data_IF_340850861674
#
_entry.id   IF_340850861674
#
_cell.length_a   1.000
_cell.length_b   1.000
_cell.length_c   1.000
_cell.angle_alpha   90.00
_cell.angle_beta   90.00
_cell.angle_gamma   90.00
#
_symmetry.space_group_name_H-M   'P 1'
#
loop_
_entity.id
_entity.type
_entity.pdbx_description
1 polymer ?
#
# COMPACT_ATOMS: atom_id res chain seq x y z
N UNK A 1 1.12 4.66 -19.53
CA UNK A 1 1.65 5.51 -19.26
C UNK A 1 2.68 5.70 -18.07
N UNK A 2 3.92 6.09 -18.21
CA UNK A 2 4.59 5.61 -16.88
C UNK A 2 4.94 7.13 -16.13
N UNK A 3 4.52 6.31 -14.84
CA UNK A 3 4.97 6.94 -13.82
C UNK A 3 5.93 8.17 -13.37
N UNK A 4 7.45 7.53 -13.68
CA UNK A 4 8.58 8.28 -13.02
C UNK A 4 9.12 9.28 -14.10
N UNK A 5 8.01 9.23 -15.57
CA UNK A 5 8.28 10.33 -16.58
C UNK A 5 7.25 11.07 -16.94
N UNK A 6 6.24 11.37 -16.13
CA UNK A 6 5.60 12.29 -15.91
C UNK A 6 5.94 13.44 -15.57
N UNK A 7 6.15 14.75 -16.61
CA UNK A 7 6.00 16.12 -15.65
C UNK A 7 5.24 16.56 -14.74
N UNK A 8 5.40 17.58 -13.92
CA UNK A 8 4.49 18.29 -12.32
C UNK A 8 2.71 18.16 -12.93
N UNK A 9 3.35 19.15 -14.36
CA UNK A 9 2.13 19.46 -14.58
C UNK A 9 0.70 18.04 -15.16
N UNK A 10 1.55 16.73 -15.97
CA UNK A 10 0.96 15.75 -16.44
C UNK A 10 0.58 15.28 -14.75
N UNK A 11 1.37 14.95 -14.00
CA UNK A 11 1.23 14.13 -12.57
C UNK A 11 0.01 15.11 -12.03
N UNK A 12 -0.60 16.18 -11.81
CA UNK A 12 -1.36 17.06 -11.45
C UNK A 12 -2.64 17.05 -12.11
N UNK A 13 -2.32 16.89 -13.24
CA UNK A 13 -3.92 16.49 -14.25
C UNK A 13 -4.22 15.11 -13.87
N UNK A 14 -3.50 14.26 -14.07
CA UNK A 14 -3.98 12.91 -13.68
C UNK A 14 -4.41 12.59 -12.39
N UNK A 15 -3.88 13.23 -11.24
CA UNK A 15 -4.23 13.44 -10.27
C UNK A 15 -5.59 13.53 -9.53
N UNK A 16 -6.05 14.82 -10.91
CA UNK A 16 -7.67 15.71 -10.62
C UNK A 16 -8.29 14.85 -11.43
N UNK A 17 -8.36 13.75 -12.36
CA UNK A 17 -9.09 13.64 -13.64
C UNK A 17 -10.50 12.48 -12.79
N UNK A 18 -10.17 11.86 -11.77
CA UNK A 18 -11.14 11.18 -10.86
C UNK A 18 -11.28 9.92 -11.45
N UNK A 19 -10.43 9.39 -12.45
CA UNK A 19 -10.91 8.78 -13.35
C UNK A 19 -10.52 6.90 -12.79
N UNK A 20 -9.49 6.76 -12.19
CA UNK A 20 -8.66 5.64 -11.02
C UNK A 20 -7.92 6.12 -9.60
N UNK A 21 -8.88 5.98 -8.59
CA UNK A 21 -8.53 6.63 -7.29
C UNK A 21 -7.44 6.19 -7.16
N UNK A 22 -6.52 4.91 -7.51
CA UNK A 22 -5.30 4.53 -6.62
C UNK A 22 -3.88 5.22 -8.00
N UNK A 23 -4.65 5.10 -9.39
CA UNK A 23 -3.10 5.95 -10.03
C UNK A 23 -3.58 7.45 -9.78
N UNK A 24 -4.30 8.00 -9.38
CA UNK A 24 -4.31 9.81 -9.32
C UNK A 24 -4.09 9.86 -7.71
N UNK A 25 -4.14 9.02 -6.99
CA UNK A 25 -3.36 9.12 -5.53
C UNK A 25 -1.69 9.07 -5.62
N UNK A 26 -1.33 8.01 -6.32
CA UNK A 26 0.05 7.69 -6.87
C UNK A 26 0.70 9.33 -7.24
N UNK A 27 -0.14 9.45 -8.23
CA UNK A 27 0.03 10.96 -9.13
C UNK A 27 0.46 12.12 -8.25
N UNK A 28 -0.35 12.43 -7.24
CA UNK A 28 -0.77 13.28 -6.72
C UNK A 28 0.26 13.43 -5.36
N UNK A 29 0.85 11.43 -4.73
CA UNK A 29 2.02 11.65 -4.04
C UNK A 29 3.19 11.89 -4.56
N UNK A 30 2.73 11.50 -5.95
CA UNK A 30 4.75 11.87 -6.58
C UNK A 30 4.75 13.13 -6.97
N UNK A 31 3.55 13.98 -7.60
CA UNK A 31 3.78 15.67 -7.15
C UNK A 31 4.01 16.68 -6.17
N UNK A 32 3.57 15.65 -4.89
CA UNK A 32 4.16 16.03 -3.48
C UNK A 32 5.57 16.02 -3.22
N UNK A 33 6.92 15.60 -3.74
CA UNK A 33 7.47 14.61 -4.06
C UNK A 33 7.69 13.27 -3.14
N UNK A 34 6.55 12.51 -2.87
CA UNK A 34 6.56 11.59 -2.23
C UNK A 34 7.09 9.97 -3.14
N UNK A 35 7.86 9.39 -2.28
CA UNK A 35 8.60 8.39 -2.88
C UNK A 35 7.13 6.76 -2.81
N UNK A 36 6.94 7.02 -4.57
CA UNK A 36 5.39 6.07 -4.52
C UNK A 36 7.09 4.93 -5.22
N UNK A 37 6.06 3.93 -5.43
CA UNK A 37 7.02 2.67 -6.82
C UNK A 37 6.80 2.95 -8.22
N UNK A 38 7.49 2.73 -9.12
CA UNK A 38 7.54 2.87 -10.34
C UNK A 38 6.39 1.85 -10.39
N UNK A 39 5.43 2.80 -11.70
CA UNK A 39 4.27 2.54 -11.82
C UNK A 39 3.88 2.83 -13.41
N UNK A 40 3.34 1.77 -14.23
CA UNK A 40 2.30 2.01 -15.51
C UNK A 40 1.21 1.65 -15.44
N UNK A 41 0.03 2.72 -15.76
CA UNK A 41 -1.18 2.31 -16.09
C UNK A 41 -1.38 1.88 -17.45
N UNK A 42 -2.38 0.54 -17.29
CA UNK A 42 -2.76 0.27 -18.49
C UNK A 42 -4.55 0.62 -18.35
N UNK A 43 -4.74 1.70 -19.49
CA UNK A 43 -6.10 1.84 -19.51
C UNK A 43 -6.99 0.87 -20.53
N UNK A 44 -8.37 0.07 -19.78
CA UNK A 44 -9.33 -0.37 -20.92
C UNK A 44 -9.84 0.10 -21.88
N UNK A 45 -9.78 1.41 -22.08
CA UNK A 45 -10.02 2.45 -23.20
C UNK A 45 -9.37 3.07 -24.09
N UNK A 46 -7.91 2.47 -23.99
CA UNK A 46 -6.75 3.04 -24.55
C UNK A 46 -5.81 1.84 -24.83
N UNK A 47 -6.11 0.31 -24.62
CA UNK A 47 -5.41 -0.76 -24.86
C UNK A 47 -6.29 -1.69 -25.42
N UNK A 48 -5.51 -2.63 -26.17
CA UNK A 48 -6.92 -3.73 -26.91
C UNK A 48 -6.04 -4.76 -26.27
N UNK A 49 -7.22 -5.40 -25.30
CA UNK A 49 -6.90 -6.12 -24.22
C UNK A 49 -6.46 -8.06 -24.87
N UNK A 50 -5.40 -7.73 -25.27
CA UNK A 50 -4.79 -8.89 -26.13
C UNK A 50 -3.48 -9.09 -25.09
N UNK A 51 -3.05 -10.42 -25.03
CA UNK A 51 -2.30 -11.29 -24.96
C UNK A 51 -0.94 -10.65 -25.15
N UNK A 52 -0.40 -10.77 -26.53
CA UNK A 52 0.30 -10.40 -27.02
C UNK A 52 0.93 -8.65 -26.47
N UNK A 53 -0.35 -7.65 -26.95
CA UNK A 53 -0.14 -6.45 -26.52
C UNK A 53 0.03 -6.06 -24.83
N UNK A 54 -0.31 -6.63 -24.29
CA UNK A 54 -0.42 -6.34 -23.12
C UNK A 54 1.19 -6.69 -22.66
N UNK A 55 1.88 -8.22 -23.11
CA UNK A 55 2.93 -8.78 -22.69
C UNK A 55 3.45 -7.55 -23.00
N UNK A 56 3.68 -6.72 -24.66
CA UNK A 56 4.66 -6.07 -24.94
C UNK A 56 4.90 -4.68 -24.16
N UNK A 57 4.14 -4.51 -23.44
CA UNK A 57 4.11 -3.32 -22.58
C UNK A 57 4.74 -3.76 -20.88
N UNK A 58 4.41 -5.29 -20.19
CA UNK A 58 4.80 -5.41 -19.44
C UNK A 58 6.25 -6.06 -19.46
N UNK A 59 6.44 -6.44 -20.71
CA UNK A 59 8.32 -6.34 -21.23
C UNK A 59 9.15 -5.30 -20.65
N UNK A 60 8.60 -3.99 -21.89
CA UNK A 60 9.35 -3.01 -21.84
C UNK A 60 9.24 -2.04 -20.13
N UNK A 61 8.32 -2.34 -19.51
CA UNK A 61 8.04 -1.98 -17.91
C UNK A 61 8.80 -2.69 -17.51
N UNK A 62 9.23 -4.18 -17.33
CA UNK A 62 10.00 -5.22 -16.69
C UNK A 62 11.64 -4.58 -16.91
N UNK A 63 11.83 -4.23 -18.37
CA UNK A 63 13.39 -3.56 -18.67
C UNK A 63 13.63 -2.72 -17.50
N UNK A 64 12.79 -1.33 -17.75
CA UNK A 64 12.69 0.20 -17.21
C UNK A 64 13.23 0.05 -16.14
N UNK A 65 12.53 -1.41 -14.98
CA UNK A 65 12.68 -1.56 -13.83
C UNK A 65 13.62 -2.70 -12.91
N UNK A 66 14.33 -3.07 -14.51
CA UNK A 66 15.46 -4.04 -14.16
C UNK A 66 14.95 -5.57 -13.68
N UNK A 67 13.41 -6.14 -13.49
CA UNK A 67 12.65 -7.00 -13.27
C UNK A 67 12.32 -8.06 -13.87
N UNK A 68 12.30 -9.16 -13.97
CA UNK A 68 11.69 -10.08 -14.51
C UNK A 68 10.12 -10.21 -14.05
N UNK A 69 10.01 -9.89 -12.77
CA UNK A 69 8.50 -9.60 -12.10
C UNK A 69 7.84 -8.64 -12.42
N UNK A 70 6.59 -8.60 -12.50
CA UNK A 70 5.41 -7.08 -12.18
C UNK A 70 4.54 -7.25 -10.96
N UNK A 71 4.38 -6.26 -10.38
CA UNK A 71 3.19 -6.54 -9.47
C UNK A 71 2.14 -6.09 -9.75
N UNK A 72 0.79 -6.39 -9.89
CA UNK A 72 -0.38 -6.33 -10.35
C UNK A 72 -1.24 -5.62 -9.43
N UNK A 73 -2.01 -4.28 -10.04
CA UNK A 73 -2.23 -3.87 -8.65
C UNK A 73 -4.46 -3.30 -10.00
N UNK A 74 -5.37 -3.43 -9.20
CA UNK A 74 -6.34 -3.04 -10.18
C UNK A 74 -7.00 -1.72 -9.86
N UNK A 75 -7.55 -1.33 -10.48
CA UNK A 75 -8.30 0.32 -10.04
C UNK A 75 -9.81 0.15 -10.98
N UNK A 76 -10.52 1.09 -10.42
CA UNK A 76 -11.71 1.28 -10.85
C UNK A 76 -12.22 2.73 -10.06
N UNK A 77 -13.10 3.68 -10.96
CA UNK A 77 -13.76 4.24 -10.41
C UNK A 77 -14.69 3.98 -9.26
N UNK A 78 -15.42 3.31 -9.63
CA UNK A 78 -16.73 2.45 -8.22
C UNK A 78 -16.19 0.81 -8.28
N UNK A 79 -16.03 0.58 -6.91
CA UNK A 79 -15.78 -0.90 -6.65
C UNK A 79 -17.34 -1.22 -6.85
N UNK A 80 -17.65 -2.48 -7.02
CA UNK A 80 -18.88 -3.08 -7.54
C UNK A 80 -18.61 -4.56 -7.29
N UNK A 81 -18.92 -4.90 -5.52
CA UNK A 81 -19.29 -6.16 -5.09
C UNK A 81 -17.54 -7.22 -4.72
N UNK A 82 -16.99 -7.55 -6.30
CA UNK A 82 -16.31 -8.24 -6.43
C UNK A 82 -14.96 -7.77 -5.86
N UNK A 83 -14.65 -7.43 -4.93
CA UNK A 83 -13.45 -6.65 -4.70
C UNK A 83 -12.07 -7.61 -5.27
N UNK A 84 -11.53 -7.44 -6.03
CA UNK A 84 -10.46 -8.07 -6.62
C UNK A 84 -9.10 -8.07 -5.69
N UNK A 85 -8.43 -8.74 -4.55
CA UNK A 85 -7.13 -8.66 -3.95
C UNK A 85 -6.24 -8.26 -4.78
N UNK A 86 -5.69 -7.29 -4.93
CA UNK A 86 -4.52 -6.74 -5.94
C UNK A 86 -2.76 -6.71 -4.63
N UNK A 87 -1.50 -6.63 -5.74
CA UNK A 87 -0.21 -6.44 -5.11
C UNK A 87 0.65 -7.94 -4.95
N UNK A 88 0.19 -8.68 -5.95
CA UNK A 88 0.71 -9.91 -5.97
C UNK A 88 1.86 -9.51 -7.25
N UNK A 89 3.23 -10.19 -7.11
CA UNK A 89 4.24 -10.45 -7.98
C UNK A 89 3.92 -11.45 -8.57
N UNK A 90 3.56 -11.24 -10.12
CA UNK A 90 3.60 -12.50 -11.24
C UNK A 90 4.97 -12.24 -12.13
N UNK A 91 5.08 -13.35 -12.85
CA UNK A 91 6.22 -13.59 -14.05
C UNK A 91 5.22 -12.73 -14.97
N UNK A 92 5.96 -12.86 -16.13
CA UNK A 92 5.69 -11.53 -17.29
C UNK A 92 4.51 -12.55 -17.65
N UNK A 93 4.69 -13.94 -17.94
CA UNK A 93 3.04 -14.66 -18.86
C UNK A 93 2.01 -14.50 -17.83
N UNK A 94 2.35 -15.07 -16.46
CA UNK A 94 0.99 -14.92 -15.47
C UNK A 94 0.14 -13.47 -15.36
N UNK A 95 1.02 -12.91 -15.70
CA UNK A 95 1.11 -11.05 -15.44
C UNK A 95 0.21 -10.64 -16.68
N UNK A 96 0.62 -10.90 -18.41
CA UNK A 96 -0.23 -10.68 -18.97
C UNK A 96 -1.33 -11.21 -19.17
N UNK A 97 -1.89 -12.30 -18.99
CA UNK A 97 -2.80 -13.28 -18.98
C UNK A 97 -3.85 -12.82 -17.69
N UNK A 98 -3.18 -12.37 -16.55
CA UNK A 98 -3.86 -11.76 -15.64
C UNK A 98 -4.48 -10.53 -15.61
N UNK A 99 -3.57 -9.75 -16.35
CA UNK A 99 -3.86 -7.60 -17.13
C UNK A 99 -5.22 -8.03 -17.98
N UNK A 100 -4.68 -8.99 -19.17
CA UNK A 100 -5.59 -8.81 -20.11
C UNK A 100 -6.97 -9.12 -19.59
N UNK A 101 -7.13 -10.25 -18.74
CA UNK A 101 -8.89 -10.38 -18.01
C UNK A 101 -9.06 -9.42 -17.53
N UNK A 102 -8.41 -8.71 -16.41
CA UNK A 102 -8.58 -7.19 -15.52
C UNK A 102 -9.36 -6.08 -16.75
N UNK A 103 -8.62 -6.04 -17.70
CA UNK A 103 -8.96 -5.01 -19.33
C UNK A 103 -10.09 -5.30 -19.60
N UNK A 104 -10.43 -7.28 -20.48
CA UNK A 104 -11.30 -7.37 -20.64
C UNK A 104 -12.58 -6.99 -19.49
N UNK A 105 -12.43 -7.00 -18.29
CA UNK A 105 -13.42 -6.81 -17.61
C UNK A 105 -14.10 -4.94 -17.38
N UNK A 106 -12.95 -4.41 -18.25
CA UNK A 106 -13.10 -2.87 -17.81
C UNK A 106 -12.39 -2.59 -16.97
N UNK A 107 -11.40 -3.35 -16.00
CA UNK A 107 -10.90 -2.29 -14.96
C UNK A 107 -9.75 -1.84 -15.65
N UNK A 108 -8.87 -0.59 -14.71
CA UNK A 108 -7.54 -0.20 -14.74
C UNK A 108 -7.23 -0.85 -14.47
N UNK A 109 -5.53 -1.54 -14.88
CA UNK A 109 -4.56 -2.15 -14.21
C UNK A 109 -3.25 -1.53 -14.31
N UNK A 110 -2.77 -1.15 -12.86
CA UNK A 110 -1.74 -0.35 -12.31
C UNK A 110 -0.53 -1.79 -12.39
N UNK A 111 0.60 -1.30 -13.22
CA UNK A 111 1.90 -2.53 -13.06
C UNK A 111 2.68 -1.63 -12.31
N UNK A 112 3.32 -2.45 -11.30
CA UNK A 112 4.03 -1.53 -10.36
C UNK A 112 5.54 -2.33 -10.54
N UNK A 113 6.85 -1.64 -9.81
CA UNK A 113 7.71 -2.54 -9.24
C UNK A 113 7.36 -3.10 -7.81
N UNK A 114 7.94 -4.93 -8.00
CA UNK A 114 7.79 -5.71 -7.60
C UNK A 114 8.22 -5.60 -6.04
N UNK A 115 7.27 -5.45 -4.83
CA UNK A 115 7.77 -5.63 -3.59
C UNK A 115 7.66 -7.51 -3.27
N UNK A 116 8.25 -7.17 -2.27
CA UNK A 116 7.70 -8.39 -0.83
C UNK A 116 7.42 -8.31 0.55
N UNK A 117 6.24 -7.90 0.12
CA UNK A 117 5.23 -7.72 1.96
C UNK A 117 5.59 -8.70 3.06
N UNK A 118 6.61 -9.96 2.88
CA UNK A 118 6.68 -10.83 3.66
C UNK A 118 8.21 -9.87 4.14
N UNK A 119 8.33 -8.85 3.92
CA UNK A 119 10.40 -8.60 4.75
C UNK A 119 9.95 -6.82 4.69
N UNK A 120 8.73 -5.98 4.54
CA UNK A 120 8.11 -5.18 5.00
C UNK A 120 9.33 -4.78 6.40
N UNK A 121 9.96 -3.76 6.42
CA UNK A 121 10.73 -3.29 7.69
C UNK A 121 9.00 -2.65 8.66
N UNK A 122 8.35 -1.92 7.99
CA UNK A 122 7.31 -1.15 8.70
C UNK A 122 6.44 -0.84 8.15
N UNK A 123 5.35 -0.74 8.66
CA UNK A 123 3.96 -0.09 7.58
C UNK A 123 3.58 0.67 8.50
N UNK A 124 3.23 1.66 7.98
CA UNK A 124 2.25 2.97 8.61
C UNK A 124 1.01 3.71 7.65
N UNK A 125 -0.11 3.35 8.53
CA UNK A 125 -1.19 4.37 7.93
C UNK A 125 -1.32 5.45 9.05
N UNK A 126 -1.56 6.30 7.84
CA UNK A 126 -1.80 7.53 8.65
C UNK A 126 -3.05 7.70 8.15
N UNK A 127 -4.15 8.07 9.24
CA UNK A 127 -5.85 8.57 8.98
C UNK A 127 -6.02 10.35 9.40
N UNK A 128 -6.19 10.82 8.73
CA UNK A 128 -6.74 12.71 8.74
C UNK A 128 -8.13 12.76 8.85
N UNK A 129 -8.93 13.35 9.27
CA UNK A 129 -10.24 14.07 9.45
C UNK A 129 -10.22 15.27 8.49
N UNK A 130 -11.70 15.79 8.84
CA UNK A 130 -11.95 16.89 7.62
C UNK A 130 -11.44 18.44 8.63
N UNK A 131 -11.27 17.89 9.95
CA UNK A 131 -10.77 18.93 11.03
C UNK A 131 -9.16 18.69 11.19
N UNK A 132 -8.33 18.28 10.69
CA UNK A 132 -7.36 17.46 10.55
C UNK A 132 -6.83 16.75 11.75
N UNK A 133 -7.92 16.37 12.76
CA UNK A 133 -7.29 15.65 13.42
C UNK A 133 -6.85 14.06 12.95
N UNK A 134 -5.79 13.50 13.33
CA UNK A 134 -5.15 12.90 12.67
C UNK A 134 -4.91 11.27 13.88
N UNK A 135 -4.46 10.34 13.21
CA UNK A 135 -4.11 9.03 13.65
C UNK A 135 -3.52 7.85 12.92
N UNK A 136 -1.82 7.91 13.78
CA UNK A 136 -1.05 6.75 12.87
C UNK A 136 -1.54 5.18 13.43
N UNK A 137 -1.62 4.58 12.54
CA UNK A 137 -1.65 2.84 12.91
C UNK A 137 -0.08 2.41 12.44
N UNK A 138 0.44 1.73 12.89
CA UNK A 138 2.02 0.92 13.11
C UNK A 138 1.94 -0.58 13.23
N UNK A 139 2.44 -1.13 12.29
CA UNK A 139 3.07 -2.50 12.67
C UNK A 139 4.41 -2.37 11.94
N UNK A 140 5.01 -3.40 12.92
CA UNK A 140 6.45 -3.67 12.78
C UNK A 140 6.73 -4.47 11.54
N UNK A 141 8.19 -5.13 11.41
CA UNK A 141 8.60 -6.05 10.57
C UNK A 141 8.02 -7.03 10.33
N UNK A 142 7.82 -7.38 8.86
CA UNK A 142 7.00 -8.63 8.31
C UNK A 142 5.74 -9.04 7.99
N UNK A 143 5.07 -7.42 8.74
CA UNK A 143 3.70 -6.77 8.51
C UNK A 143 3.31 -5.83 6.83
N UNK A 144 2.07 -5.92 6.54
CA UNK A 144 1.79 -5.65 5.35
C UNK A 144 0.49 -4.65 5.31
N UNK A 145 0.67 -3.53 4.77
CA UNK A 145 -0.56 -2.01 4.18
C UNK A 145 -1.94 -2.82 4.64
N UNK A 146 -2.21 -3.80 3.90
CA UNK A 146 -2.83 -4.73 3.67
C UNK A 146 -3.57 -5.28 5.34
N UNK A 147 -2.96 -5.49 6.27
CA UNK A 147 -3.05 -6.14 7.75
C UNK A 147 -3.78 -4.91 8.36
N UNK A 148 -2.95 -3.75 7.91
CA UNK A 148 -3.72 -2.59 8.59
C UNK A 148 -5.21 -2.47 8.21
N UNK A 149 -5.38 -2.21 6.65
CA UNK A 149 -6.80 -1.47 6.09
C UNK A 149 -7.59 -2.38 6.38
N UNK A 150 -7.67 -3.81 6.64
CA UNK A 150 -8.61 -4.84 6.45
C UNK A 150 -8.80 -5.22 7.96
N UNK A 151 -8.10 -4.84 8.91
CA UNK A 151 -8.40 -5.06 10.30
C UNK A 151 -7.85 -6.34 10.93
N UNK A 152 -6.92 -6.68 9.72
CA UNK A 152 -6.73 -8.28 9.77
C UNK A 152 -5.50 -8.50 11.17
N UNK A 153 -4.86 -7.19 11.73
CA UNK A 153 -3.99 -7.04 13.12
C UNK A 153 -3.99 -6.00 13.28
N UNK A 154 -4.05 -6.22 14.83
CA UNK A 154 -3.81 -4.94 15.74
C UNK A 154 -2.51 -4.57 15.56
N UNK A 155 -2.13 -2.71 14.67
CA UNK A 155 -1.26 -1.94 15.23
C UNK A 155 -0.17 -2.05 16.70
N UNK A 156 0.85 -2.02 16.64
CA UNK A 156 1.83 -2.42 17.81
C UNK A 156 1.89 -0.44 18.31
N UNK A 157 1.68 0.58 17.19
CA UNK A 157 1.77 1.56 17.68
C UNK A 157 0.41 2.19 17.06
N UNK A 158 0.00 2.95 18.67
CA UNK A 158 -0.93 4.32 17.83
C UNK A 158 -0.26 5.56 18.33
N UNK A 159 0.00 6.63 17.21
CA UNK A 159 0.36 8.02 17.85
C UNK A 159 -0.88 8.87 17.39
N UNK A 160 -1.41 9.98 18.03
CA UNK A 160 -2.13 11.29 17.86
C UNK A 160 -1.41 11.70 18.45
N UNK A 161 -2.47 13.02 17.97
CA UNK A 161 -1.79 14.52 18.61
C UNK A 161 -2.97 16.00 18.78
N UNK A 162 -2.46 17.23 18.50
CA UNK A 162 -2.58 17.91 18.31
C UNK A 162 -2.79 18.26 16.83
N UNK A 163 -4.15 18.80 16.25
CA UNK A 163 -4.75 18.47 14.38
C UNK A 163 -3.64 19.31 13.43
N UNK A 164 -3.88 19.01 12.92
CA UNK A 164 -2.76 19.31 11.45
C UNK A 164 -3.56 20.74 11.11
N UNK A 165 -2.76 21.75 11.07
CA UNK A 165 -3.08 23.34 10.88
C UNK A 165 -3.21 23.06 8.78
N UNK A 166 -4.59 23.47 8.21
CA UNK A 166 -4.70 23.44 6.77
C UNK A 166 -4.08 24.58 6.28
N UNK A 167 -3.56 25.43 6.76
CA UNK A 167 -2.73 26.92 6.02
C UNK A 167 -1.39 26.75 6.75
N UNK A 168 -0.81 25.54 7.64
CA UNK A 168 0.77 26.10 7.42
C UNK A 168 1.21 24.88 7.87
N UNK A 169 2.23 24.27 7.58
CA UNK A 169 3.52 23.57 7.50
C UNK A 169 4.07 23.45 8.90
N UNK A 170 4.14 22.29 9.39
CA UNK A 170 4.89 22.18 10.39
C UNK A 170 5.55 20.66 11.14
N UNK A 171 6.60 20.55 10.84
CA UNK A 171 7.33 19.47 11.11
C UNK A 171 6.93 18.83 12.53
N UNK A 172 6.89 17.52 12.41
CA UNK A 172 6.62 16.80 13.30
C UNK A 172 7.08 16.82 15.07
N UNK A 173 8.76 17.41 15.08
CA UNK A 173 9.45 18.18 15.81
C UNK A 173 8.53 19.80 16.94
N UNK A 174 7.65 19.96 16.17
CA UNK A 174 6.99 21.35 16.59
C UNK A 174 5.43 20.87 17.15
N UNK A 175 5.29 19.42 17.10
CA UNK A 175 4.03 18.73 17.90
C UNK A 175 4.54 18.40 18.67
N UNK A 176 3.06 18.46 19.58
CA UNK A 176 2.82 17.28 21.10
C UNK A 176 2.09 16.13 20.07
N UNK A 177 2.54 14.93 20.95
CA UNK A 177 2.22 13.90 19.90
C UNK A 177 1.93 13.00 21.39
N UNK A 178 0.99 12.00 21.46
CA UNK A 178 1.49 10.56 21.85
C UNK A 178 1.56 9.71 21.31
N UNK A 179 2.44 8.52 21.96
CA UNK A 179 3.15 7.14 21.28
C UNK A 179 1.96 5.80 22.58
N UNK A 180 0.67 5.25 22.17
CA UNK A 180 0.31 4.11 22.82
C UNK A 180 1.10 2.96 21.89
N UNK A 181 1.59 2.19 23.20
CA UNK A 181 1.98 0.75 22.49
C UNK A 181 1.01 -0.13 23.06
N UNK A 182 0.09 -0.71 21.96
CA UNK A 182 -0.87 -1.69 22.29
C UNK A 182 -0.57 -2.91 22.61
N UNK A 183 -0.16 -3.09 24.08
CA UNK A 183 0.60 -4.11 24.98
C UNK A 183 -0.72 -5.19 24.96
N UNK A 184 -1.69 -4.93 25.17
CA UNK A 184 -3.10 -5.99 25.71
C UNK A 184 -3.10 -7.03 24.61
N UNK A 185 -2.35 -6.97 23.40
CA UNK A 185 -2.33 -7.96 22.26
C UNK A 185 -0.54 -8.43 22.58
N UNK A 186 -0.72 -10.11 22.64
CA UNK A 186 0.80 -10.33 22.45
C UNK A 186 1.55 -10.10 21.17
N UNK A 187 2.72 -10.39 21.11
CA UNK A 187 3.18 -10.43 19.62
C UNK A 187 3.09 -12.17 18.71
N UNK A 188 2.43 -13.15 19.78
CA UNK A 188 2.45 -14.23 19.53
C UNK A 188 0.98 -14.35 19.38
N UNK A 189 -0.42 -13.48 19.40
CA UNK A 189 -1.33 -13.11 18.77
C UNK A 189 -2.05 -12.43 17.51
N UNK A 190 -0.86 -11.59 17.31
CA UNK A 190 -0.45 -10.65 15.97
C UNK A 190 0.05 -11.81 14.91
N UNK A 191 0.88 -12.62 15.32
CA UNK A 191 1.76 -13.59 14.78
C UNK A 191 1.17 -14.40 13.78
N UNK A 192 0.30 -15.11 15.16
CA UNK A 192 -0.97 -15.91 14.17
C UNK A 192 -1.78 -15.35 13.31
N UNK A 193 -2.34 -13.86 13.30
CA UNK A 193 -3.50 -13.28 12.27
C UNK A 193 -2.34 -13.36 11.27
N UNK A 194 -1.08 -12.64 11.25
CA UNK A 194 -0.55 -12.78 10.35
C UNK A 194 -0.18 -14.11 9.50
N UNK A 195 -0.01 -14.97 10.44
CA UNK A 195 0.00 -16.37 9.36
C UNK A 195 -1.02 -16.75 8.47
N UNK A 196 -2.53 -16.27 9.34
CA UNK A 196 -3.24 -16.74 8.86
C UNK A 196 -3.71 -15.54 7.40
N UNK A 197 -3.25 -14.87 7.74
CA UNK A 197 -3.41 -13.76 5.85
C UNK A 197 -2.61 -14.22 5.11
N UNK A 198 -1.58 -14.37 5.88
CA UNK A 198 -0.46 -15.15 4.36
C UNK A 198 -1.03 -16.54 4.06
N UNK A 199 -1.40 -17.43 4.29
CA UNK A 199 -1.69 -18.52 4.20
C UNK A 199 -3.01 -18.27 3.10
N UNK A 200 -3.68 -17.22 3.65
CA UNK A 200 -4.86 -17.32 2.73
C UNK A 200 -4.94 -16.13 1.33
N UNK A 201 -4.05 -15.44 1.19
CA UNK A 201 -4.15 -14.45 0.85
C UNK A 201 -2.33 -14.28 -0.14
N UNK A 202 -1.34 -14.86 0.44
CA UNK A 202 -0.03 -14.06 -0.12
C UNK A 202 0.36 -15.60 -0.62
N UNK A 203 0.48 -16.62 -0.04
CA UNK A 203 1.47 -17.68 -0.30
C UNK A 203 1.03 -18.25 -1.38
N UNK A 204 -0.44 -18.20 -1.93
CA UNK A 204 -0.95 -18.84 -3.74
C UNK A 204 0.23 -17.97 -4.49
N UNK A 205 -0.08 -17.04 -4.19
CA UNK A 205 1.01 -16.03 -5.16
C UNK A 205 2.30 -16.41 -5.85
N UNK A 206 3.23 -17.03 -4.47
CA UNK A 206 3.67 -17.89 -4.40
C UNK A 206 4.10 -19.32 -5.03
N UNK A 207 3.00 -19.78 -5.68
CA UNK A 207 2.58 -21.17 -5.86
C UNK A 207 2.80 -22.06 -4.35
N UNK A 208 2.58 -22.10 -3.05
CA UNK A 208 2.28 -22.52 -2.21
C UNK A 208 1.02 -21.94 -1.88
N UNK A 209 0.29 -23.06 -1.28
CA UNK A 209 -1.34 -23.19 -0.70
C UNK A 209 -1.85 -24.12 0.29
N UNK A 210 -2.05 -23.79 1.22
CA UNK A 210 -2.02 -24.84 2.52
C UNK A 210 -3.21 -24.17 3.30
N UNK A 211 -4.25 -23.79 2.26
CA UNK A 211 -5.96 -23.06 2.89
C UNK A 211 -6.80 -24.79 2.89
N UNK A 212 -7.68 -24.22 3.63
CA UNK A 212 -8.25 -25.80 4.00
C UNK A 212 -7.18 -26.86 5.00
N UNK A 213 -5.91 -26.33 5.04
CA UNK A 213 -5.71 -27.82 5.98
C UNK A 213 -5.28 -27.56 7.86
N UNK A 214 -5.77 -27.93 8.09
CA UNK A 214 -6.11 -27.86 9.98
C UNK A 214 -5.02 -27.78 10.07
N UNK A 215 -3.65 -28.04 9.69
CA UNK A 215 -2.10 -27.69 10.26
C UNK A 215 -1.70 -26.54 9.17
N UNK A 216 -2.51 -25.54 8.49
CA UNK A 216 -2.26 -24.39 7.74
C UNK A 216 -1.62 -23.51 8.56
N UNK A 217 -1.41 -22.95 9.48
CA UNK A 217 -0.83 -21.92 10.17
C UNK A 217 0.89 -22.13 10.65
N UNK A 218 1.12 -23.97 11.25
CA UNK A 218 1.67 -24.63 10.93
C UNK A 218 3.06 -24.58 9.93
N UNK A 219 2.44 -25.34 8.71
CA UNK A 219 2.54 -25.10 7.37
C UNK A 219 3.30 -23.80 6.95
N UNK A 220 2.40 -23.14 6.68
CA UNK A 220 2.91 -21.35 6.87
C UNK A 220 4.04 -20.99 7.48
N UNK A 221 3.87 -21.28 8.96
CA UNK A 221 5.47 -20.75 9.57
C UNK A 221 6.52 -21.25 9.35
N UNK A 222 6.45 -22.84 8.65
CA UNK A 222 7.20 -23.67 8.18
C UNK A 222 7.77 -23.11 7.05
N UNK A 223 7.21 -22.87 6.56
CA UNK A 223 7.17 -22.57 4.68
C UNK A 223 8.21 -21.49 4.97
N UNK A 224 7.68 -20.07 6.00
CA UNK A 224 8.54 -18.63 5.93
C UNK A 224 9.95 -18.79 6.54
N UNK A 225 9.62 -19.65 7.43
CA UNK A 225 11.02 -20.48 7.59
C UNK A 225 12.25 -20.79 6.66
N UNK A 226 11.57 -21.81 6.05
CA UNK A 226 12.38 -22.16 4.80
C UNK A 226 13.25 -21.62 3.50
N UNK A 227 12.25 -20.37 3.90
CA UNK A 227 12.15 -19.01 2.80
C UNK A 227 13.19 -18.35 3.28
N UNK A 228 13.83 -18.11 4.62
CA UNK A 228 13.85 -16.52 5.45
C UNK A 228 13.39 -15.69 5.62
N UNK A 229 12.24 -15.70 5.41
CA UNK A 229 11.19 -14.81 6.16
C UNK A 229 10.55 -15.03 7.56
N UNK A 230 11.39 -14.14 8.34
CA UNK A 230 11.47 -14.58 10.06
C UNK A 230 11.08 -12.93 10.51
N UNK A 231 10.86 -12.26 9.79
CA UNK A 231 10.48 -10.52 10.24
C UNK A 231 9.17 -10.66 10.99
N UNK A 232 8.30 -11.73 10.94
CA UNK A 232 6.80 -11.70 11.14
C UNK A 232 6.66 -12.31 12.55
N UNK A 233 7.41 -13.08 12.54
CA UNK A 233 7.97 -14.18 13.85
C UNK A 233 8.65 -13.82 15.06
N UNK A 234 9.35 -12.67 14.91
CA UNK A 234 9.95 -12.22 15.86
C UNK A 234 8.91 -12.49 17.60
N UNK A 235 10.15 -12.27 18.37
CA UNK A 235 9.14 -12.57 19.96
C UNK A 235 9.03 -11.20 20.57
N UNK A 236 9.09 -9.97 20.00
CA UNK A 236 8.75 -8.98 20.94
C UNK A 236 8.89 -8.03 19.74
N UNK A 237 8.31 -6.14 20.00
CA UNK A 237 8.24 -5.45 19.21
C UNK A 237 9.24 -4.73 18.65
N UNK A 238 8.82 -4.04 17.77
CA UNK A 238 10.14 -3.12 17.40
C UNK A 238 10.31 -2.24 17.82
N UNK A 239 11.43 -1.52 17.83
CA UNK A 239 11.66 0.29 18.28
C UNK A 239 10.84 0.89 17.34
N UNK A 240 9.91 2.23 17.65
CA UNK A 240 9.58 3.15 17.88
C UNK A 240 10.11 3.45 16.50
N UNK A 241 9.43 3.85 15.05
CA UNK A 241 10.40 3.90 13.92
C UNK A 241 9.91 5.40 13.25
N UNK A 242 10.48 6.26 14.66
CA UNK A 242 10.35 7.85 14.34
C UNK A 242 10.71 8.47 13.15
N UNK A 243 11.95 7.98 12.52
CA UNK A 243 12.23 8.64 11.27
C UNK A 243 11.04 8.51 10.22
N UNK A 244 10.40 7.21 10.03
CA UNK A 244 9.83 6.88 9.09
C UNK A 244 8.30 7.45 9.16
N UNK A 245 7.94 7.26 10.89
CA UNK A 245 6.92 7.99 11.33
C UNK A 245 6.97 9.72 11.13
N UNK A 246 7.81 10.21 11.46
CA UNK A 246 7.77 11.93 11.10
C UNK A 246 7.62 11.82 9.07
N UNK A 247 8.85 11.24 8.70
CA UNK A 247 8.26 11.51 6.87
C UNK A 247 7.04 11.13 6.67
N UNK A 248 6.11 10.05 7.47
CA UNK A 248 4.85 10.00 6.88
C UNK A 248 3.71 10.68 7.23
N UNK A 249 3.73 11.51 8.47
CA UNK A 249 3.09 12.74 9.06
C UNK A 249 3.45 14.21 8.13
N UNK A 250 4.95 14.20 8.30
CA UNK A 250 5.04 15.23 6.79
C UNK A 250 4.18 15.42 5.69
N UNK A 251 4.41 13.88 5.51
CA UNK A 251 3.25 13.37 3.57
C UNK A 251 2.06 13.94 4.02
N UNK A 252 1.46 13.51 5.10
CA UNK A 252 0.12 13.82 5.44
C UNK A 252 -0.40 14.90 5.63
N UNK A 253 0.59 15.84 6.03
CA UNK A 253 0.55 17.45 6.28
C UNK A 253 -0.08 18.30 4.95
N UNK A 254 1.30 17.60 4.17
CA UNK A 254 1.78 18.25 2.22
C UNK A 254 -0.52 17.61 2.00
N UNK A 255 -0.50 16.44 1.89
CA UNK A 255 -1.80 16.04 1.59
C UNK A 255 -2.47 16.77 1.78
N UNK A 256 -2.98 16.96 3.25
CA UNK A 256 -3.93 17.49 4.10
C UNK A 256 -4.30 18.93 3.50
N UNK A 257 -2.75 19.73 3.35
CA UNK A 257 -3.28 21.19 2.98
C UNK A 257 -3.34 21.01 1.50
N UNK A 258 -3.32 20.30 0.47
CA UNK A 258 -3.37 19.72 -0.88
C UNK A 258 -4.69 19.97 -1.30
N UNK A 259 -5.73 19.18 -0.58
CA UNK A 259 -7.00 19.00 -0.22
C UNK A 259 -7.66 20.06 0.03
N UNK A 260 -7.52 20.71 1.34
CA UNK A 260 -8.27 21.96 2.02
C UNK A 260 -7.72 23.24 1.06
N UNK A 261 -7.49 23.50 0.13
CA UNK A 261 -6.95 24.34 -0.84
C UNK A 261 -7.89 23.92 -2.17
N UNK A 262 -8.14 22.58 -2.26
CA UNK A 262 -9.16 22.62 -3.05
C UNK A 262 -10.47 22.56 -2.93
N UNK A 263 -10.99 22.37 -1.56
CA UNK A 263 -12.23 22.24 -0.45
C UNK A 263 -12.51 20.72 -0.64
N UNK A 264 -11.85 19.96 -0.84
CA UNK A 264 -11.90 18.51 -0.15
C UNK A 264 -11.51 18.23 1.17
N UNK A 265 -12.00 18.50 2.22
CA UNK A 265 -12.34 18.42 3.48
C UNK A 265 -12.78 16.91 3.71
N UNK A 266 -13.34 15.90 3.08
CA UNK A 266 -13.10 14.33 2.92
C UNK A 266 -11.86 13.50 3.62
N UNK A 267 -12.49 13.64 4.70
CA UNK A 267 -11.12 11.93 5.60
C UNK A 267 -10.83 11.47 4.78
N UNK A 268 -9.21 11.16 4.94
CA UNK A 268 -8.64 10.25 4.23
C UNK A 268 -7.36 9.41 4.72
N UNK A 269 -6.80 8.15 4.31
CA UNK A 269 -5.81 7.79 4.83
C UNK A 269 -4.83 7.40 3.69
N UNK A 270 -3.54 8.01 4.50
CA UNK A 270 -2.51 7.80 3.81
C UNK A 270 -1.56 6.69 4.26
N UNK A 271 -1.48 5.89 3.20
CA UNK A 271 -0.84 4.34 3.69
C UNK A 271 0.63 4.22 2.91
N UNK A 272 1.76 3.36 3.74
CA UNK A 272 2.98 3.74 3.50
C UNK A 272 3.67 2.26 4.08
N UNK A 273 4.96 2.37 3.58
CA UNK A 273 5.55 1.18 4.04
C UNK A 273 7.11 1.65 3.89
N UNK A 274 7.71 0.95 4.96
CA UNK A 274 9.44 0.69 4.88
C UNK A 274 9.60 -0.79 4.22
N UNK A 275 10.19 -0.02 2.62
CA UNK A 275 10.65 -2.16 2.22
C UNK A 275 11.96 -2.44 3.01
N UNK A 276 12.60 -3.47 2.67
CA UNK A 276 13.84 -4.44 3.13
C UNK A 276 14.80 -3.77 2.57
N UNK A 277 14.79 -2.76 1.57
CA UNK A 277 15.86 -2.22 0.83
C UNK A 277 16.05 -0.16 1.37
N UNK A 278 15.40 -0.38 2.42
CA UNK A 278 15.44 0.68 3.16
C UNK A 278 14.61 1.91 2.74
N UNK A 279 13.42 1.48 1.58
CA UNK A 279 13.12 2.69 0.74
C UNK A 279 11.98 3.00 1.65
N UNK A 280 11.26 3.81 2.00
CA UNK A 280 9.97 4.57 2.55
C UNK A 280 9.10 5.00 1.14
N UNK A 281 7.80 4.23 0.56
CA UNK A 281 7.03 4.24 -0.21
C UNK A 281 5.39 4.48 0.50
N UNK A 282 5.29 4.85 -0.52
CA UNK A 282 3.46 5.62 -0.56
C UNK A 282 2.85 4.82 -1.50
N UNK A 283 1.95 4.13 -0.92
CA UNK A 283 0.94 3.22 -1.64
C UNK A 283 0.25 3.92 -2.55
N UNK A 284 -0.84 4.59 -1.55
CA UNK A 284 -2.14 5.45 -2.11
C UNK A 284 -2.51 5.92 -1.12
N UNK A 285 -3.11 6.93 -1.13
CA UNK A 285 -4.48 7.57 -0.12
C UNK A 285 -5.68 6.87 -0.87
N UNK A 286 -6.43 6.60 0.08
CA UNK A 286 -7.89 6.29 0.51
C UNK A 286 -8.87 7.31 1.28
N UNK A 287 -10.13 7.17 0.86
CA UNK A 287 -11.21 7.78 1.19
C UNK A 287 -11.52 7.16 2.54
N UNK A 288 -11.20 8.42 4.10
CA UNK A 288 -11.45 7.43 5.18
C UNK A 288 -13.00 7.82 5.65
N UNK A 289 -13.93 7.67 4.91
CA UNK A 289 -15.34 7.60 5.13
C UNK A 289 -15.84 6.55 5.56
N UNK A 290 -15.11 5.68 5.02
CA UNK A 290 -15.82 3.94 5.39
C UNK A 290 -14.39 3.12 6.27
N UNK A 291 -13.14 3.75 6.74
CA UNK A 291 -12.23 3.08 7.39
C UNK A 291 -12.38 3.43 8.76
N UNK A 292 -12.85 4.16 9.69
CA UNK A 292 -13.08 4.69 10.62
C UNK A 292 -14.05 5.61 11.12
N UNK A 293 -15.46 4.98 10.36
CA UNK A 293 -16.71 5.49 10.42
C UNK A 293 -17.78 4.32 11.74
N UNK A 294 -17.17 5.20 12.85
CA UNK A 294 -17.59 4.29 14.33
C UNK A 294 -16.97 3.59 14.69
#
# INVERSE_FOLDING_TARGET
MLLQTLSLDQLLCQAEADRYPKWNTMCLLRSLGGTTLNAVLLDPDQIIPSTPGVRGVLQHFSQVIGNSRVMIRTDRRKENASYVRGGNSYSLDQAAEYTTQLLTAGRGVIALEPTNRLTNLTTINLGVDGDGCWRAEILGPGFDASDLQRGDTIPEFVCYGLPMHPAQYSHIRAHNFSIEVLSTVSMEERTKSRLHSICQNVLPSFGADFRGSADSEARTRTWLLQHGYTSALRPRFASFPFNAFKRVFEMGQLVFQYRFNRQKTSAFVLSSGILADYRLVYWDIADASNKWAA
#
